data_IF_304765535018
#
_entry.id   IF_304765535018
#
_cell.length_a   1.000
_cell.length_b   1.000
_cell.length_c   1.000
_cell.angle_alpha   90.00
_cell.angle_beta   90.00
_cell.angle_gamma   90.00
#
_symmetry.space_group_name_H-M   'P 1'
#
loop_
_entity.id
_entity.type
_entity.pdbx_description
1 polymer ?
#
# COMPACT_ATOMS: atom_id res chain seq x y z
N UNK A 1 22.25 0.57 -10.54
CA UNK A 1 21.40 1.81 -9.51
C UNK A 1 20.81 1.08 -8.89
N UNK A 2 20.61 0.66 -7.41
CA UNK A 2 19.74 -0.20 -6.74
C UNK A 2 18.74 1.23 -6.10
N UNK A 3 17.75 1.09 -6.74
CA UNK A 3 16.48 2.29 -6.41
C UNK A 3 16.44 1.56 -5.28
N UNK A 4 16.79 2.15 -3.65
CA UNK A 4 16.69 1.62 -2.81
C UNK A 4 16.15 2.95 -2.34
N UNK A 5 15.24 3.79 -3.13
CA UNK A 5 14.07 4.86 -3.01
C UNK A 5 13.37 4.28 -2.16
N UNK A 6 13.17 4.70 -0.91
CA UNK A 6 11.88 4.15 0.07
C UNK A 6 10.73 4.21 -0.89
N UNK A 7 9.57 3.28 -1.44
CA UNK A 7 8.60 3.30 -2.62
C UNK A 7 7.94 4.42 -1.96
N UNK A 8 7.86 5.94 -2.61
CA UNK A 8 7.30 6.65 -1.85
C UNK A 8 5.85 6.20 -1.33
N UNK A 9 5.09 6.74 0.20
CA UNK A 9 4.31 6.31 0.36
C UNK A 9 3.06 7.01 -0.57
N UNK A 10 3.46 8.31 -1.25
CA UNK A 10 2.21 8.03 -2.25
C UNK A 10 1.96 7.26 -3.73
N UNK A 11 2.80 6.62 -4.06
CA UNK A 11 3.07 5.62 -4.88
C UNK A 11 1.85 4.66 -4.14
N UNK A 12 2.67 4.35 -3.32
CA UNK A 12 1.52 3.35 -2.36
C UNK A 12 -0.22 3.99 -1.86
N UNK A 13 0.16 4.91 -1.65
CA UNK A 13 -1.17 5.52 -1.77
C UNK A 13 -2.23 5.31 -3.02
N UNK A 14 -1.16 5.72 -4.31
CA UNK A 14 -1.80 5.97 -5.99
C UNK A 14 -2.34 4.65 -5.95
N UNK A 15 -1.77 3.22 -6.00
CA UNK A 15 -1.87 2.35 -5.88
C UNK A 15 -2.81 1.70 -5.54
N UNK A 16 -2.96 1.83 -4.17
CA UNK A 16 -4.47 1.58 -3.05
C UNK A 16 -5.67 2.20 -4.19
N UNK A 17 -5.57 3.28 -4.75
CA UNK A 17 -6.50 4.55 -5.20
C UNK A 17 -7.09 3.64 -6.14
N UNK A 18 -6.35 2.99 -7.41
CA UNK A 18 -6.08 2.48 -8.74
C UNK A 18 -6.26 1.02 -8.17
N UNK A 19 -6.20 0.38 -7.24
CA UNK A 19 -6.89 -1.00 -6.84
C UNK A 19 -8.25 -1.42 -6.69
N UNK A 20 -8.66 0.00 -5.59
CA UNK A 20 -10.11 0.34 -5.33
C UNK A 20 -10.80 0.37 -6.44
N UNK A 21 -10.23 1.58 -7.40
CA UNK A 21 -11.06 1.55 -8.55
C UNK A 21 -11.33 0.25 -9.59
N UNK A 22 -10.37 -0.46 -9.53
CA UNK A 22 -10.33 -1.57 -10.06
C UNK A 22 -11.72 -2.71 -9.53
N UNK A 23 -11.38 -2.69 -7.91
CA UNK A 23 -12.38 -3.40 -7.54
C UNK A 23 -13.86 -2.95 -8.06
N UNK A 24 -14.40 -1.61 -7.62
CA UNK A 24 -15.22 -0.91 -8.13
C UNK A 24 -15.82 -1.21 -9.95
N UNK A 25 -14.88 -1.06 -10.91
CA UNK A 25 -15.27 -1.73 -11.90
C UNK A 25 -15.24 -2.42 -12.66
N UNK A 26 -14.72 -3.62 -11.55
CA UNK A 26 -14.51 -4.89 -11.87
C UNK A 26 -15.82 -5.56 -11.80
N UNK A 27 -16.81 -6.50 -12.72
CA UNK A 27 -18.14 -7.56 -12.30
C UNK A 27 -17.41 -8.49 -11.61
N UNK A 28 -15.99 -9.12 -12.23
CA UNK A 28 -16.18 -10.43 -11.69
C UNK A 28 -15.60 -10.73 -10.20
N UNK A 29 -16.25 -11.53 -9.68
CA UNK A 29 -16.30 -11.78 -8.12
C UNK A 29 -14.93 -12.39 -7.66
N UNK A 30 -14.32 -13.40 -8.27
CA UNK A 30 -12.78 -13.79 -8.12
C UNK A 30 -11.92 -12.93 -8.32
N UNK A 31 -12.00 -11.49 -9.76
CA UNK A 31 -10.88 -10.71 -9.19
C UNK A 31 -11.05 -9.63 -8.05
N UNK A 32 -12.72 -9.94 -7.72
CA UNK A 32 -12.68 -8.54 -6.80
C UNK A 32 -12.17 -8.92 -5.25
N UNK A 33 -12.05 -10.82 -5.08
CA UNK A 33 -11.29 -10.68 -4.03
C UNK A 33 -9.69 -11.06 -4.02
N UNK A 34 -9.58 -11.18 -4.95
CA UNK A 34 -7.85 -11.15 -5.34
C UNK A 34 -7.65 -9.73 -5.07
N UNK A 35 -7.98 -8.75 -5.55
CA UNK A 35 -7.84 -6.88 -5.89
C UNK A 35 -8.00 -7.02 -4.31
N UNK A 36 -8.91 -7.01 -3.30
CA UNK A 36 -9.09 -6.80 -2.24
C UNK A 36 -7.98 -7.58 -1.15
N UNK A 37 -7.45 -8.83 -1.54
CA UNK A 37 -6.41 -9.25 -0.76
C UNK A 37 -5.34 -8.72 -0.78
N UNK A 38 -4.77 -8.20 -2.69
CA UNK A 38 -3.42 -7.35 -2.19
C UNK A 38 -3.77 -5.89 -2.06
N UNK A 39 -5.04 -5.19 -1.75
CA UNK A 39 -5.05 -4.07 -1.04
C UNK A 39 -5.14 -3.98 0.34
N UNK A 40 -5.48 -4.98 0.57
CA UNK A 40 -5.19 -5.33 2.18
C UNK A 40 -3.42 -5.66 2.59
N UNK A 41 -3.10 -6.29 1.81
CA UNK A 41 -1.54 -6.19 1.89
C UNK A 41 -0.82 -4.90 1.60
N UNK A 42 -1.55 -4.22 0.57
CA UNK A 42 -0.62 -2.42 0.44
C UNK A 42 -1.04 -1.85 1.70
N UNK A 43 -2.31 -1.98 2.26
CA UNK A 43 -2.42 -1.11 3.77
C UNK A 43 -1.66 -1.58 4.80
N UNK A 44 -1.60 -3.01 4.63
CA UNK A 44 -0.53 -3.25 6.03
C UNK A 44 0.96 -2.96 5.93
N UNK A 45 1.29 -2.94 4.23
CA UNK A 45 2.50 -2.67 4.39
C UNK A 45 2.93 -1.01 4.31
N UNK A 46 1.98 -0.23 4.40
CA UNK A 46 2.05 0.88 4.34
C UNK A 46 1.59 1.50 5.97
N UNK A 47 1.03 0.85 6.29
CA UNK A 47 1.19 0.61 8.20
C UNK A 47 2.58 0.63 8.50
N UNK A 48 3.08 -1.10 8.30
CA UNK A 48 4.40 -1.13 9.20
C UNK A 48 5.08 -0.05 8.91
N UNK A 49 5.55 0.26 7.66
CA UNK A 49 6.48 1.76 6.82
C UNK A 49 6.05 2.77 7.43
N UNK A 50 4.60 3.20 8.04
CA UNK A 50 4.29 4.39 8.73
C UNK A 50 4.92 4.01 10.29
N UNK A 51 4.46 2.65 10.50
CA UNK A 51 4.89 2.67 12.17
C UNK A 51 6.60 2.39 12.39
N UNK A 52 7.40 2.49 11.37
CA UNK A 52 8.45 2.01 11.45
C UNK A 52 9.66 3.53 11.66
N UNK A 53 9.01 4.42 10.22
CA UNK A 53 9.32 5.40 10.63
C UNK A 53 9.10 6.38 11.66
N UNK A 54 7.65 6.24 12.44
CA UNK A 54 7.34 7.13 13.28
C UNK A 54 8.28 6.22 14.56
N UNK A 55 8.73 5.26 14.37
CA UNK A 55 9.49 5.03 15.72
C UNK A 55 10.84 5.13 15.79
N UNK A 56 11.32 5.43 14.07
CA UNK A 56 12.52 5.67 14.28
C UNK A 56 12.43 7.52 14.68
N UNK A 57 11.78 8.07 13.90
CA UNK A 57 11.41 9.32 14.46
C UNK A 57 11.70 10.10 15.82
N UNK A 58 10.98 8.72 16.81
CA UNK A 58 10.45 9.18 17.97
C UNK A 58 11.71 8.19 18.98
N UNK A 59 12.63 7.37 18.43
CA UNK A 59 14.08 7.43 19.04
C UNK A 59 15.23 8.46 18.72
N UNK A 60 15.21 9.15 17.82
CA UNK A 60 16.11 10.23 17.32
C UNK A 60 15.47 11.68 18.19
N UNK A 61 14.36 11.80 18.95
CA UNK A 61 13.74 12.95 19.63
C UNK A 61 14.23 13.42 21.32
#
# INVERSE_FOLDING_TARGET
MYDDTPCDVEELIDHCRALIYAIVTLESQEVKEILNFVLQQQIDLLHNTYQQDLNELLVTA
#
